data_IF_932482744563
#
_entry.id   IF_932482744563
#
_cell.length_a   1.000
_cell.length_b   1.000
_cell.length_c   1.000
_cell.angle_alpha   90.00
_cell.angle_beta   90.00
_cell.angle_gamma   90.00
#
_symmetry.space_group_name_H-M   'P 1'
#
loop_
_entity.id
_entity.type
_entity.pdbx_description
1 polymer ?
#
# COMPACT_ATOMS: atom_id res chain seq x y z
N UNK A 1 -11.03 3.32 -3.14
CA UNK A 1 -9.84 3.51 -1.84
C UNK A 1 -8.33 3.27 -2.50
N UNK A 2 -7.57 4.40 -2.00
CA UNK A 2 -6.31 4.61 -2.47
C UNK A 2 -5.42 3.57 -1.31
N UNK A 3 -4.50 2.75 -2.09
CA UNK A 3 -4.03 1.84 -1.60
C UNK A 3 -2.31 2.16 -2.05
N UNK A 4 -1.28 2.57 -1.08
CA UNK A 4 0.16 2.88 -1.02
C UNK A 4 0.62 0.85 -0.70
N UNK A 5 1.32 0.81 -1.59
CA UNK A 5 2.32 -0.62 -1.50
C UNK A 5 3.51 -0.16 -0.57
N UNK A 6 4.29 -1.08 -0.76
CA UNK A 6 5.52 -0.92 0.28
C UNK A 6 6.76 0.17 -0.78
N UNK A 7 6.97 0.11 -2.33
CA UNK A 7 7.36 1.22 -2.77
C UNK A 7 7.04 2.67 -3.06
N UNK A 8 5.72 2.71 -2.40
CA UNK A 8 5.11 4.25 -2.53
C UNK A 8 5.36 4.61 -1.40
N UNK A 9 5.08 3.63 0.08
CA UNK A 9 5.90 4.05 1.64
C UNK A 9 7.24 4.32 1.28
N UNK A 10 8.13 3.74 0.82
CA UNK A 10 9.41 4.24 0.84
C UNK A 10 9.31 5.54 -0.23
N UNK A 11 9.13 5.86 -1.43
CA UNK A 11 8.70 7.10 -1.77
C UNK A 11 7.98 8.81 -1.27
N UNK A 12 6.94 8.07 -0.31
CA UNK A 12 6.59 9.13 0.90
C UNK A 12 7.75 9.27 1.68
N UNK A 13 8.83 8.10 2.18
CA UNK A 13 9.89 8.78 2.83
C UNK A 13 10.84 9.47 2.46
N UNK A 14 11.33 9.30 1.27
CA UNK A 14 11.85 10.40 0.59
C UNK A 14 11.40 11.59 0.24
N UNK A 15 10.44 11.95 0.43
CA UNK A 15 10.04 12.98 0.60
C UNK A 15 9.09 13.38 -1.23
N UNK A 16 8.40 12.18 -1.44
CA UNK A 16 7.54 12.27 -3.01
C UNK A 16 6.31 13.51 -2.62
N UNK A 17 6.56 14.09 -3.78
CA UNK A 17 5.13 15.60 -3.28
C UNK A 17 3.98 14.72 -3.31
N UNK A 18 3.59 14.25 -3.99
CA UNK A 18 2.31 14.07 -4.10
C UNK A 18 1.80 12.78 -3.12
N UNK A 19 2.57 12.23 -2.27
CA UNK A 19 2.55 11.40 -1.45
C UNK A 19 2.65 11.77 -0.13
N UNK A 20 3.72 12.76 -0.05
CA UNK A 20 3.58 13.48 1.17
C UNK A 20 2.20 14.75 1.51
N UNK A 21 1.57 15.27 0.37
CA UNK A 21 0.58 15.74 0.11
C UNK A 21 -0.69 14.90 0.31
N UNK A 22 -0.91 13.70 0.40
CA UNK A 22 -1.85 12.62 0.69
C UNK A 22 -1.56 12.18 2.00
N UNK A 23 -0.48 12.01 2.84
CA UNK A 23 -0.02 12.22 4.22
C UNK A 23 -0.52 13.17 5.33
N UNK A 24 -0.28 14.24 4.95
CA UNK A 24 -0.55 15.33 5.99
C UNK A 24 -1.76 15.75 5.73
N UNK A 25 -2.81 15.38 4.74
CA UNK A 25 -4.03 15.92 5.11
C UNK A 25 -4.93 15.55 6.03
N UNK A 26 -5.88 15.96 6.78
CA UNK A 26 -6.67 15.16 7.74
C UNK A 26 -7.90 14.91 6.91
N UNK A 27 -8.55 14.06 6.89
CA UNK A 27 -9.62 13.50 6.59
C UNK A 27 -10.67 13.14 7.51
N UNK A 28 -11.78 13.51 7.50
CA UNK A 28 -12.53 12.46 8.40
C UNK A 28 -13.30 11.33 8.38
N UNK A 29 -13.65 11.06 6.92
CA UNK A 29 -14.14 9.69 6.41
C UNK A 29 -13.06 8.98 6.06
N UNK A 30 -12.29 8.22 7.00
CA UNK A 30 -11.62 6.76 7.37
C UNK A 30 -11.42 6.52 5.52
N UNK A 31 -12.37 6.22 4.84
CA UNK A 31 -12.52 5.81 3.31
C UNK A 31 -11.42 6.70 2.44
N UNK A 32 -11.80 7.64 2.64
CA UNK A 32 -10.92 8.66 1.71
C UNK A 32 -9.67 9.13 2.16
N UNK A 33 -9.10 8.26 3.36
CA UNK A 33 -7.55 8.41 3.69
C UNK A 33 -6.82 7.29 2.85
N UNK A 34 -5.19 7.47 2.48
CA UNK A 34 -4.86 6.66 1.50
C UNK A 34 -4.02 5.62 3.02
N UNK A 35 -4.43 4.49 2.09
CA UNK A 35 -4.03 3.28 3.03
C UNK A 35 -2.92 2.51 2.81
N UNK A 36 -2.33 2.10 3.93
CA UNK A 36 -1.60 1.37 3.81
C UNK A 36 -1.27 -0.16 4.32
N UNK A 37 -1.76 -1.29 3.45
CA UNK A 37 -1.48 -2.59 4.42
C UNK A 37 -0.48 -3.02 5.21
N UNK A 38 -0.89 -4.14 6.37
CA UNK A 38 0.60 -4.30 7.37
C UNK A 38 1.47 -4.85 6.61
N UNK A 39 1.45 -5.56 6.09
CA UNK A 39 2.55 -6.24 4.77
C UNK A 39 3.44 -5.23 4.32
N UNK A 40 2.97 -4.32 3.60
CA UNK A 40 3.51 -2.99 3.06
C UNK A 40 4.08 -2.19 3.70
N UNK A 41 3.73 -2.31 4.82
CA UNK A 41 4.61 -1.38 6.00
C UNK A 41 5.83 -2.14 6.21
N UNK A 42 5.45 -3.80 6.90
CA UNK A 42 6.76 -4.44 7.13
C UNK A 42 7.45 -4.28 5.87
N UNK A 43 6.92 -5.03 4.33
CA UNK A 43 8.51 -4.79 4.02
C UNK A 43 9.03 -3.83 3.74
N UNK A 44 8.28 -2.34 3.73
CA UNK A 44 9.23 -0.97 3.66
C UNK A 44 9.96 -1.02 4.60
N UNK A 45 9.71 -1.52 6.18
CA UNK A 45 10.27 -1.10 7.20
C UNK A 45 11.64 -1.93 6.96
N UNK A 46 11.48 -3.04 6.49
CA UNK A 46 12.80 -4.33 6.14
C UNK A 46 13.60 -3.44 5.22
N UNK A 47 13.66 -3.18 4.18
CA UNK A 47 14.39 -2.10 3.20
C UNK A 47 15.00 -0.67 4.19
N UNK A 48 14.11 -0.23 5.07
CA UNK A 48 14.69 0.80 5.36
C UNK A 48 13.57 1.07 6.59
N UNK A 49 15.10 1.16 8.00
CA UNK A 49 14.26 0.75 9.30
C UNK A 49 13.98 2.24 9.49
N UNK A 50 12.79 2.01 10.43
CA UNK A 50 12.54 3.30 10.81
C UNK A 50 11.10 3.68 10.03
N UNK A 51 10.61 3.52 9.47
CA UNK A 51 9.59 3.58 8.61
C UNK A 51 8.14 3.89 8.93
N UNK A 52 7.67 2.72 9.61
CA UNK A 52 7.06 2.74 10.77
C UNK A 52 6.83 3.96 11.53
N UNK A 53 7.81 4.29 12.48
CA UNK A 53 7.76 5.33 13.49
C UNK A 53 8.17 6.79 12.41
N UNK A 54 7.92 6.61 11.23
CA UNK A 54 8.26 7.74 10.84
C UNK A 54 6.88 8.38 9.83
N UNK A 55 6.12 7.24 9.23
CA UNK A 55 4.69 7.46 9.17
C UNK A 55 3.61 7.25 9.88
N UNK A 56 3.89 6.64 10.91
CA UNK A 56 2.27 5.93 11.69
C UNK A 56 1.88 7.09 12.39
N UNK A 57 2.38 8.54 12.38
CA UNK A 57 1.61 9.35 13.22
C UNK A 57 1.00 10.54 12.07
N UNK A 58 0.87 9.90 10.88
CA UNK A 58 0.52 10.87 9.79
C UNK A 58 -0.72 11.04 9.13
N UNK A 59 -1.64 11.81 9.57
CA UNK A 59 -3.11 12.48 9.51
C UNK A 59 -3.74 11.33 8.34
N UNK A 60 -3.09 11.62 7.45
CA UNK A 60 -3.60 11.16 6.09
C UNK A 60 -3.91 9.61 5.57
N UNK A 61 -3.12 9.07 6.63
CA UNK A 61 -2.53 7.67 6.65
C UNK A 61 -4.08 7.17 7.46
N UNK A 62 -4.05 5.67 6.77
CA UNK A 62 -5.20 4.19 7.45
C UNK A 62 -4.73 3.26 7.52
N UNK A 63 -4.04 2.22 8.91
CA UNK A 63 -3.37 1.39 8.22
C UNK A 63 -4.38 0.24 8.62
N UNK A 64 -4.11 -1.01 7.63
CA UNK A 64 -5.08 -1.83 7.16
C UNK A 64 -4.78 -3.24 7.97
N UNK A 65 -5.08 -4.03 8.84
CA UNK A 65 -4.40 -5.11 9.84
C UNK A 65 -4.71 -5.95 8.02
N UNK A 66 -3.89 -6.88 8.91
CA UNK A 66 -3.76 -8.60 8.12
C UNK A 66 -4.82 -9.20 8.72
N UNK A 67 -5.90 -9.78 8.33
CA UNK A 67 -7.08 -10.53 8.83
C UNK A 67 -6.95 -12.15 8.38
N UNK A 68 -7.24 -13.13 8.62
CA UNK A 68 -7.07 -14.72 8.40
C UNK A 68 -7.21 -14.63 7.11
N UNK A 69 -8.58 -13.99 6.22
CA UNK A 69 -8.89 -13.77 5.10
C UNK A 69 -7.61 -13.26 4.10
N UNK A 70 -7.12 -12.12 4.72
CA UNK A 70 -6.19 -11.93 3.79
C UNK A 70 -4.94 -12.36 3.84
N UNK A 71 -4.40 -12.90 4.70
CA UNK A 71 -3.12 -14.02 4.91
C UNK A 71 -3.70 -15.18 3.89
N UNK A 72 -4.91 -15.91 3.42
CA UNK A 72 -5.23 -17.30 3.27
C UNK A 72 -4.64 -16.14 1.59
N UNK A 73 -5.58 -15.31 1.23
CA UNK A 73 -5.11 -14.53 -0.26
C UNK A 73 -3.85 -14.25 -0.46
N UNK A 74 -2.79 -13.99 0.23
CA UNK A 74 -1.75 -13.94 0.03
C UNK A 74 -0.81 -14.70 -0.02
N UNK A 75 -0.82 -16.15 0.42
CA UNK A 75 -0.55 -17.63 0.40
C UNK A 75 -0.68 -17.91 -1.50
N UNK A 76 -2.28 -17.94 -1.49
CA UNK A 76 -2.40 -18.24 -2.60
C UNK A 76 -1.97 -17.30 -3.68
N UNK A 77 -2.02 -16.05 -3.58
CA UNK A 77 -1.08 -14.93 -4.47
C UNK A 77 0.49 -15.64 -4.82
N UNK A 78 1.07 -15.76 -3.44
CA UNK A 78 2.25 -15.98 -3.68
C UNK A 78 2.72 -17.44 -4.29
N UNK A 79 2.13 -18.29 -3.84
CA UNK A 79 2.06 -20.13 -4.35
C UNK A 79 1.96 -19.75 -6.17
N UNK A 80 1.23 -18.50 -6.41
CA UNK A 80 0.82 -18.68 -8.33
C UNK A 80 2.09 -17.42 -9.14
N UNK A 81 3.29 -17.06 -7.84
CA UNK A 81 4.61 -16.24 -8.52
C UNK A 81 4.27 -14.69 -7.91
N UNK A 82 3.42 -14.66 -7.36
CA UNK A 82 3.35 -13.08 -6.75
C UNK A 82 4.50 -12.58 -6.09
N UNK A 83 5.56 -11.78 -5.93
CA UNK A 83 6.38 -11.25 -4.54
C UNK A 83 5.28 -11.11 -3.31
N UNK A 84 5.67 -11.81 -2.46
CA UNK A 84 4.72 -11.42 -0.97
C UNK A 84 4.65 -10.10 -0.48
N UNK A 85 5.49 -9.47 -0.78
CA UNK A 85 5.54 -7.86 -0.98
C UNK A 85 4.17 -6.96 -1.42
N UNK A 86 3.76 -7.61 -2.26
CA UNK A 86 2.85 -6.91 -3.07
C UNK A 86 1.61 -7.87 -2.88
N UNK A 87 1.48 -8.54 -2.01
CA UNK A 87 0.06 -9.36 -1.61
C UNK A 87 -0.76 -9.15 -1.19
N UNK A 88 -0.47 -8.00 0.00
CA UNK A 88 -1.22 -7.50 0.93
C UNK A 88 -2.15 -6.38 0.07
N UNK A 89 -1.33 -6.04 -0.78
CA UNK A 89 -1.78 -4.59 -1.27
C UNK A 89 -2.91 -5.47 -2.30
N UNK A 90 -2.65 -6.33 -3.08
CA UNK A 90 -3.41 -6.93 -4.49
C UNK A 90 -4.94 -7.12 -3.49
N UNK A 91 -4.59 -8.02 -2.55
CA UNK A 91 -5.87 -8.55 -1.62
C UNK A 91 -6.99 -7.17 -0.75
N UNK A 92 -5.73 -5.70 -0.27
CA UNK A 92 -6.89 -4.73 -0.11
C UNK A 92 -7.81 -4.26 -1.30
N UNK A 93 -7.13 -4.22 -2.21
CA UNK A 93 -7.43 -3.53 -3.37
C UNK A 93 -8.96 -4.44 -4.08
N UNK A 94 -9.02 -5.75 -4.05
CA UNK A 94 -9.96 -6.50 -4.60
C UNK A 94 -11.14 -6.71 -3.25
N UNK A 95 -10.66 -6.89 -2.20
CA UNK A 95 -11.39 -6.77 -0.61
C UNK A 95 -12.60 -5.68 -0.73
N UNK A 96 -12.52 -4.58 -1.10
CA UNK A 96 -12.89 -3.34 -0.65
C UNK A 96 -14.48 -3.36 -1.73
N UNK A 97 -15.75 -2.63 -1.26
CA UNK A 97 -16.43 -2.29 -1.63
C UNK A 97 -16.62 -1.19 -2.90
N UNK A 98 -15.73 -0.69 -2.97
CA UNK A 98 -15.30 0.17 -4.32
C UNK A 98 -13.91 -0.45 -5.03
N UNK A 99 -14.10 0.05 -5.76
CA UNK A 99 -12.66 -0.36 -7.03
C UNK A 99 -11.09 0.35 -6.28
N UNK A 100 -10.73 -0.55 -5.48
CA UNK A 100 -9.42 0.00 -5.05
C UNK A 100 -8.46 0.40 -5.96
N UNK A 101 -7.58 1.70 -6.36
CA UNK A 101 -6.08 1.60 -6.85
C UNK A 101 -4.94 1.42 -6.19
N UNK A 102 -3.95 0.89 -6.29
CA UNK A 102 -3.08 0.80 -5.57
C UNK A 102 -1.53 2.27 -6.36
N UNK A 103 -1.06 2.57 -5.76
CA UNK A 103 0.01 3.90 -5.80
C UNK A 103 1.24 2.81 -5.65
N UNK A 104 2.42 2.96 -6.84
CA UNK A 104 3.14 2.06 -6.83
C UNK A 104 4.77 2.74 -7.74
N UNK A 105 5.09 2.46 -7.62
CA UNK A 105 6.63 3.06 -7.96
C UNK A 105 6.93 1.87 -9.02
N UNK A 106 6.37 0.72 -8.83
CA UNK A 106 6.71 -0.66 -9.88
C UNK A 106 5.12 -1.25 -10.50
N UNK A 107 4.47 -0.38 -11.25
CA UNK A 107 3.10 -0.74 -11.75
C UNK A 107 3.05 -2.04 -12.04
N UNK A 108 4.40 -2.57 -13.05
CA UNK A 108 4.89 -3.65 -13.92
C UNK A 108 4.39 -5.23 -12.60
N UNK A 109 4.76 -4.57 -11.17
CA UNK A 109 4.46 -5.77 -10.59
C UNK A 109 3.41 -6.39 -10.28
N UNK A 110 1.76 -5.74 -10.56
CA UNK A 110 1.10 -5.90 -10.47
C UNK A 110 0.09 -6.58 -11.80
N UNK A 111 1.20 -6.77 -12.94
CA UNK A 111 0.40 -7.23 -14.24
C UNK A 111 -0.08 -9.07 -13.99
N UNK A 112 -1.52 -8.52 -14.83
CA UNK A 112 -1.89 -10.14 -14.39
C UNK A 112 -2.95 -10.09 -13.10
N UNK A 113 -3.13 -9.35 -12.11
CA UNK A 113 -3.42 -9.81 -11.05
C UNK A 113 -5.17 -9.10 -11.35
N UNK A 114 -5.23 -8.05 -12.01
CA UNK A 114 -6.54 -7.46 -12.19
C UNK A 114 -6.25 -6.11 -11.59
N UNK A 115 -5.44 -6.08 -10.59
CA UNK A 115 -5.77 -4.72 -9.50
C UNK A 115 -5.59 -3.17 -10.56
N UNK A 116 -6.01 -2.04 -10.48
CA UNK A 116 -5.50 -0.94 -11.14
C UNK A 116 -4.22 -0.27 -10.10
N UNK A 117 -3.06 -0.47 -10.64
CA UNK A 117 -2.05 0.22 -10.67
C UNK A 117 -1.50 1.50 -11.04
N UNK A 118 -1.19 2.03 -10.43
CA UNK A 118 -0.85 3.84 -10.67
C UNK A 118 0.57 3.98 -10.43
N UNK A 119 0.66 4.19 -11.62
CA UNK A 119 2.68 4.60 -11.35
C UNK A 119 2.60 6.37 -10.92
N UNK A 120 3.83 6.24 -10.06
CA UNK A 120 3.50 7.43 -9.04
C UNK A 120 4.55 8.13 -9.48
N UNK A 121 5.53 7.34 -10.67
CA UNK A 121 6.89 8.23 -11.14
C UNK A 121 7.95 8.13 -10.13
N UNK A 122 9.06 9.01 -10.38
CA UNK A 122 9.95 9.06 -9.82
C UNK A 122 9.86 10.26 -8.72
N UNK A 123 10.13 10.41 -7.83
CA UNK A 123 10.10 11.26 -6.93
C UNK A 123 11.07 12.62 -7.34
#
# INVERSE_FOLDING_TARGET
>A
MIILDHTAVLALCRGHRLLSGLAVVEVDEPHQRAHVPALCLVAASLERPGVAAHIGALPGLEFLPLDFSGAAAVEQAVATGLDWTYGHAVYAAAAGATEGQVLTATPEAYDGTGVWAVDIGKP
#
